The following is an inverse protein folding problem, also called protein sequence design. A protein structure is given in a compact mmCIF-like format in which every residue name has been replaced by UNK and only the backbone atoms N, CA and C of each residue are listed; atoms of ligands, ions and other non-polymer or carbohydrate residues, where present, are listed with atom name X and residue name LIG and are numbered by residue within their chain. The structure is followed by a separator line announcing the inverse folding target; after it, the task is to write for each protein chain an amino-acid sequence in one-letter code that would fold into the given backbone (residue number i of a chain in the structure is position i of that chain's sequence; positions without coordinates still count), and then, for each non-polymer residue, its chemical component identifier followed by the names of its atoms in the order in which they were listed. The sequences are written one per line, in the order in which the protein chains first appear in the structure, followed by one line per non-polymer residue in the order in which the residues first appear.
data_IF_974421170094
#
_entry.id   IF_974421170094
#
_cell.length_a   1.000
_cell.length_b   1.000
_cell.length_c   1.000
_cell.angle_alpha   90.00
_cell.angle_beta   90.00
_cell.angle_gamma   90.00
#
_symmetry.space_group_name_H-M   'P 1'
#
loop_
_entity.id
_entity.type
_entity.pdbx_description
1 polymer ?
#
# COMPACT_ATOMS: atom_id res chain seq x y z
N UNK A 1 -45.92 -4.12 14.88
CA UNK A 1 -44.38 -4.67 14.58
C UNK A 1 -43.97 -3.77 14.16
N UNK A 2 -43.92 -2.86 13.80
CA UNK A 2 -42.96 -1.68 12.56
C UNK A 2 -41.75 -1.68 12.33
N UNK A 3 -40.82 -1.89 13.79
CA UNK A 3 -39.80 -2.27 13.96
C UNK A 3 -38.74 -3.08 13.23
N UNK A 4 -39.50 -4.24 13.59
CA UNK A 4 -38.99 -5.74 12.71
C UNK A 4 -38.52 -5.01 11.27
N UNK A 5 -40.09 -4.69 10.14
CA UNK A 5 -39.78 -4.54 8.86
C UNK A 5 -38.43 -3.22 8.54
N UNK A 6 -38.61 -2.47 9.08
CA UNK A 6 -37.68 -1.24 9.08
C UNK A 6 -36.12 -2.04 9.13
N UNK A 7 -35.72 -2.75 10.32
CA UNK A 7 -34.81 -3.51 10.81
C UNK A 7 -34.41 -4.49 9.90
N UNK A 8 -35.04 -4.91 8.68
CA UNK A 8 -34.65 -5.82 7.66
C UNK A 8 -34.61 -5.43 6.97
N UNK A 9 -34.78 -3.83 6.01
CA UNK A 9 -35.09 -2.86 5.39
C UNK A 9 -33.53 -2.29 5.23
N UNK A 10 -33.07 -2.15 6.65
CA UNK A 10 -31.44 -1.70 7.27
C UNK A 10 -30.69 -2.67 6.49
N UNK A 11 -31.11 -3.79 6.62
CA UNK A 11 -29.86 -5.29 7.04
C UNK A 11 -29.59 -5.14 5.50
N UNK A 12 -30.93 -5.27 4.55
CA UNK A 12 -30.64 -5.42 2.81
C UNK A 12 -29.97 -4.79 2.39
N UNK A 13 -30.53 -3.31 2.58
CA UNK A 13 -29.41 -2.02 2.31
C UNK A 13 -27.99 -2.00 2.67
N UNK A 14 -27.89 -2.38 3.84
CA UNK A 14 -26.42 -2.37 4.30
C UNK A 14 -25.61 -3.87 3.34
N UNK A 15 -25.99 -4.77 3.05
CA UNK A 15 -25.69 -5.88 2.25
C UNK A 15 -25.61 -5.62 0.92
N UNK A 16 -26.41 -4.74 0.25
CA UNK A 16 -26.05 -3.79 -1.29
C UNK A 16 -25.08 -3.21 -1.41
N UNK A 17 -25.13 -2.05 -0.14
CA UNK A 17 -23.76 -1.52 -0.03
C UNK A 17 -22.33 -2.26 0.10
N UNK A 18 -22.37 -3.33 0.76
CA UNK A 18 -21.28 -3.96 1.19
C UNK A 18 -21.20 -5.01 -0.39
N UNK A 19 -21.75 -5.77 -1.02
CA UNK A 19 -22.07 -5.86 -2.04
C UNK A 19 -21.41 -5.40 -3.36
N UNK A 20 -21.88 -3.96 -3.38
CA UNK A 20 -21.39 -2.91 -4.21
C UNK A 20 -19.64 -2.43 -4.21
N UNK A 21 -18.96 -2.50 -2.66
CA UNK A 21 -17.58 -2.14 -2.28
C UNK A 21 -16.86 -3.52 -2.35
N UNK A 22 -17.25 -5.24 -2.53
CA UNK A 22 -16.68 -6.15 -2.40
C UNK A 22 -16.13 -6.08 -3.56
N UNK A 23 -16.61 -5.48 -4.53
CA UNK A 23 -15.43 -5.43 -6.22
C UNK A 23 -14.74 -4.61 -6.30
N UNK A 24 -14.15 -3.49 -4.96
CA UNK A 24 -13.15 -2.73 -5.04
C UNK A 24 -11.66 -3.18 -4.77
N UNK A 25 -11.11 -3.50 -5.86
CA UNK A 25 -9.61 -4.06 -6.36
C UNK A 25 -9.15 -3.62 -4.82
N UNK A 26 -8.46 -3.96 -3.69
CA UNK A 26 -7.67 -3.41 -2.90
C UNK A 26 -6.71 -3.51 -2.97
N UNK A 27 -6.58 -1.77 -2.85
CA UNK A 27 -5.17 -0.78 -3.47
C UNK A 27 -3.49 -1.49 -2.75
N UNK A 28 -3.93 -2.75 -1.78
CA UNK A 28 -2.87 -3.00 -0.72
C UNK A 28 -1.60 -4.06 -1.80
N UNK A 29 -2.09 -4.78 -3.07
CA UNK A 29 -1.14 -5.18 -3.66
C UNK A 29 -0.43 -4.45 -4.55
N UNK A 30 -1.35 -3.50 -5.26
CA UNK A 30 -0.81 -2.75 -6.42
C UNK A 30 0.48 -1.77 -5.45
N UNK A 31 0.27 -1.26 -4.00
CA UNK A 31 0.93 -0.46 -2.71
C UNK A 31 2.79 -1.58 -2.92
N UNK A 32 2.40 -2.96 -3.09
CA UNK A 32 3.81 -3.40 -3.04
C UNK A 32 3.89 -3.66 -3.76
N UNK A 33 3.68 -3.77 -5.04
CA UNK A 33 4.40 -3.78 -6.35
C UNK A 33 5.03 -2.38 -7.12
N UNK A 34 4.51 -1.65 -5.96
CA UNK A 34 5.23 -0.11 -6.55
C UNK A 34 6.42 0.38 -5.55
N UNK A 35 6.39 -0.50 -4.48
CA UNK A 35 7.43 -0.22 -3.81
C UNK A 35 8.68 -1.48 -3.63
N UNK A 36 9.62 -1.86 -4.73
CA UNK A 36 10.01 -2.57 -5.45
C UNK A 36 11.12 -3.17 -4.71
N UNK A 37 12.40 -1.70 -4.18
CA UNK A 37 13.38 -1.21 -3.91
C UNK A 37 13.38 -1.23 -2.28
N UNK A 38 14.13 -1.98 -1.45
CA UNK A 38 14.39 -2.27 -0.08
C UNK A 38 15.60 -1.57 0.06
N UNK A 39 15.90 -0.38 0.83
CA UNK A 39 17.04 0.01 1.22
C UNK A 39 17.70 -0.68 2.11
N UNK A 40 19.12 -1.03 1.91
CA UNK A 40 20.28 -2.25 2.49
C UNK A 40 20.32 -1.64 3.92
N UNK A 41 20.50 -0.12 4.54
CA UNK A 41 20.76 0.14 5.98
C UNK A 41 19.66 0.05 7.13
N UNK A 42 18.37 0.59 6.29
CA UNK A 42 17.01 0.79 7.10
C UNK A 42 16.28 -0.62 7.26
N UNK A 43 16.65 -0.71 5.55
CA UNK A 43 15.10 -1.61 5.11
C UNK A 43 13.89 -0.90 4.56
N UNK A 44 13.97 0.02 4.77
CA UNK A 44 12.41 0.98 4.33
C UNK A 44 12.33 1.05 2.94
N UNK A 45 11.21 0.41 2.30
CA UNK A 45 10.85 0.39 1.06
C UNK A 45 10.41 1.27 0.29
N UNK A 46 11.54 0.99 -0.90
CA UNK A 46 10.94 3.09 -1.79
C UNK A 46 10.79 2.35 -3.27
N UNK A 47 10.95 3.37 -3.90
CA UNK A 47 9.14 3.08 -4.97
C UNK A 47 10.62 2.95 -6.08
N UNK A 48 11.87 3.96 -6.25
CA UNK A 48 12.70 4.17 -7.53
C UNK A 48 13.87 4.15 -7.05
N UNK A 49 14.94 3.94 -7.44
CA UNK A 49 16.17 4.44 -7.20
C UNK A 49 16.51 5.79 -7.07
N UNK A 50 15.86 6.84 -7.51
CA UNK A 50 16.60 8.22 -7.78
C UNK A 50 15.55 8.63 -6.28
N UNK A 51 14.66 7.95 -5.54
CA UNK A 51 13.97 7.72 -4.36
C UNK A 51 15.01 7.41 -3.08
N UNK A 52 15.66 6.21 -3.43
CA UNK A 52 16.60 5.76 -2.57
C UNK A 52 18.15 6.78 -2.98
N UNK A 53 18.37 7.46 -3.40
CA UNK A 53 19.28 7.84 -3.33
C UNK A 53 19.09 9.29 -2.60
N UNK A 54 17.72 9.99 -2.80
CA UNK A 54 17.44 11.40 -1.98
C UNK A 54 17.05 10.37 -0.60
N UNK A 55 16.78 9.08 -0.21
CA UNK A 55 16.72 8.60 1.16
C UNK A 55 18.07 8.60 1.67
N UNK A 56 18.60 7.74 0.90
CA UNK A 56 20.17 7.64 1.60
C UNK A 56 20.95 9.36 2.44
N UNK A 57 21.09 9.92 0.67
CA UNK A 57 21.93 11.37 1.50
C UNK A 57 20.51 12.22 2.72
N UNK A 58 20.04 11.92 2.73
CA UNK A 58 19.08 12.60 3.85
C UNK A 58 19.20 11.53 5.34
N UNK A 59 19.05 10.02 4.98
CA UNK A 59 18.57 9.71 6.59
C UNK A 59 20.41 8.81 6.64
N UNK A 60 21.17 9.22 5.66
CA UNK A 60 22.31 8.25 5.69
C UNK A 60 23.70 8.47 5.27
N UNK A 61 23.79 10.15 5.57
CA UNK A 61 24.56 10.77 5.03
C UNK A 61 26.14 10.40 5.02
N UNK A 62 26.32 9.35 6.06
CA UNK A 62 27.66 8.77 5.91
C UNK A 62 27.53 7.70 5.17
N UNK A 63 27.06 6.95 4.59
CA UNK A 63 26.65 5.72 4.15
C UNK A 63 26.80 5.57 2.32
N UNK A 64 27.76 4.41 1.93
CA UNK A 64 27.95 4.85 0.42
C UNK A 64 26.17 4.51 -0.35
N UNK A 65 26.14 5.25 -1.03
CA UNK A 65 25.03 5.11 -2.14
C UNK A 65 25.29 3.64 -3.05
N UNK A 66 24.58 2.46 -2.34
CA UNK A 66 24.35 1.35 -3.34
C UNK A 66 24.14 1.90 -5.18
N UNK A 67 24.83 1.45 -5.72
CA UNK A 67 24.64 1.42 -7.33
C UNK A 67 23.35 0.68 -7.70
N UNK A 68 22.65 0.73 -8.66
CA UNK A 68 21.29 0.52 -9.20
C UNK A 68 21.48 -0.82 -9.87
N UNK A 69 22.62 -1.43 -9.56
CA UNK A 69 22.72 -2.68 -10.69
C UNK A 69 22.24 -3.58 -8.90
N UNK A 70 22.84 -3.65 -8.22
CA UNK A 70 22.28 -4.35 -6.87
C UNK A 70 20.95 -4.59 -6.71
N UNK A 71 19.76 -3.76 -7.31
CA UNK A 71 18.42 -3.96 -7.06
C UNK A 71 17.76 -4.10 -8.02
N UNK A 72 18.49 -4.52 -9.29
CA UNK A 72 18.00 -5.11 -10.25
C UNK A 72 17.93 -6.93 -10.27
N UNK A 73 16.94 -7.60 -9.87
CA UNK A 73 16.61 -9.13 -10.20
C UNK A 73 15.20 -8.78 -10.18
#
# INVERSE_FOLDING_TARGET
MTRGKQKEQARERAQKLADKNKGGKSQIGARAAGLKISCPTCKAPVANYKLLQVHMEAKHPKDTIPPESSFTT
#
